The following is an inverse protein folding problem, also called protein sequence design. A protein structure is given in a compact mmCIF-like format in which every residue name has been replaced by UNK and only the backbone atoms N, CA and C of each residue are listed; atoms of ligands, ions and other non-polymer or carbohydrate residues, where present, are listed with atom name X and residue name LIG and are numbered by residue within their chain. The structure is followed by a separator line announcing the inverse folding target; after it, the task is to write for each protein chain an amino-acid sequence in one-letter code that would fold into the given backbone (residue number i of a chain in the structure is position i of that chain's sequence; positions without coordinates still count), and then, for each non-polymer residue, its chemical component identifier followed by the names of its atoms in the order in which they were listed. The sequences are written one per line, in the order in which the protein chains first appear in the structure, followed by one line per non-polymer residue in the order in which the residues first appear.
data_IF_157785137834
#
_entry.id   IF_157785137834
#
_cell.length_a   1.000
_cell.length_b   1.000
_cell.length_c   1.000
_cell.angle_alpha   90.00
_cell.angle_beta   90.00
_cell.angle_gamma   90.00
#
_symmetry.space_group_name_H-M   'P 1'
#
loop_
_entity.id
_entity.type
_entity.pdbx_description
1 polymer ?
#
# COMPACT_ATOMS: atom_id res chain seq x y z
N UNK A 1 5.24 -15.18 -0.08
CA UNK A 1 6.33 -13.78 0.28
C UNK A 1 6.73 -13.72 1.94
N UNK A 2 7.50 -13.27 2.22
CA UNK A 2 7.84 -12.80 3.68
C UNK A 2 8.26 -11.42 3.50
N UNK A 3 7.48 -10.73 4.50
CA UNK A 3 8.20 -9.24 5.10
C UNK A 3 9.20 -8.93 5.95
N UNK A 4 10.12 -8.33 5.52
CA UNK A 4 11.30 -7.76 6.53
C UNK A 4 11.46 -6.28 6.42
N UNK A 5 12.53 -5.71 7.42
CA UNK A 5 13.07 -4.32 6.95
C UNK A 5 14.10 -4.34 5.60
N UNK A 6 14.07 -2.78 5.35
CA UNK A 6 14.74 -2.75 4.50
C UNK A 6 16.09 -3.07 4.65
N UNK A 7 16.66 -3.35 6.02
CA UNK A 7 18.27 -3.59 6.46
C UNK A 7 18.52 -4.84 6.34
N UNK A 8 17.33 -5.82 6.52
CA UNK A 8 17.16 -7.38 6.57
C UNK A 8 17.58 -7.93 5.23
N UNK A 9 17.03 -7.55 4.61
CA UNK A 9 16.75 -8.21 3.10
C UNK A 9 18.32 -8.99 2.26
N UNK A 10 19.44 -8.26 2.87
CA UNK A 10 20.49 -8.55 2.50
C UNK A 10 20.75 -10.09 3.14
N UNK A 11 20.83 -9.99 4.32
CA UNK A 11 20.57 -10.98 5.34
C UNK A 11 19.97 -12.33 5.06
N UNK A 12 19.19 -11.98 5.06
CA UNK A 12 17.91 -12.89 4.60
C UNK A 12 18.74 -13.91 3.16
N UNK A 13 18.76 -13.09 2.31
CA UNK A 13 19.05 -13.56 0.99
C UNK A 13 20.24 -14.35 0.90
N UNK A 14 21.17 -13.39 1.68
CA UNK A 14 22.53 -14.42 1.99
C UNK A 14 22.57 -15.97 2.30
N UNK A 15 21.65 -15.63 3.52
CA UNK A 15 21.18 -16.86 4.55
C UNK A 15 20.81 -18.15 3.79
N UNK A 16 19.66 -17.55 2.31
CA UNK A 16 19.45 -19.25 1.48
C UNK A 16 20.53 -19.38 0.32
N UNK A 17 21.52 -17.80 0.01
CA UNK A 17 22.45 -18.39 -0.60
C UNK A 17 23.65 -19.28 -0.33
N UNK A 18 23.96 -19.09 1.04
CA UNK A 18 24.41 -20.13 1.73
C UNK A 18 24.46 -21.68 1.62
N UNK A 19 22.78 -22.09 1.82
CA UNK A 19 22.40 -22.83 1.78
C UNK A 19 22.08 -23.88 0.32
N UNK A 20 22.73 -22.82 -0.40
CA UNK A 20 22.67 -23.36 -2.14
C UNK A 20 21.54 -23.10 -2.72
N UNK A 21 20.71 -22.19 -2.12
CA UNK A 21 19.75 -21.78 -2.91
C UNK A 21 19.60 -20.66 -3.82
N UNK A 22 19.00 -20.52 -5.10
CA UNK A 22 18.99 -19.55 -5.83
C UNK A 22 18.28 -18.45 -4.82
N UNK A 23 19.15 -16.91 -5.31
CA UNK A 23 18.81 -15.94 -5.01
C UNK A 23 18.98 -15.03 -5.89
N UNK A 24 17.77 -13.79 -5.91
CA UNK A 24 17.82 -12.52 -6.42
C UNK A 24 17.47 -11.30 -6.08
N UNK A 25 18.05 -10.20 -6.63
CA UNK A 25 17.65 -8.70 -6.21
C UNK A 25 16.94 -8.02 -7.38
N UNK A 26 15.50 -8.05 -7.51
CA UNK A 26 14.81 -8.00 -8.92
C UNK A 26 14.86 -6.40 -8.46
N UNK A 27 14.66 -5.66 -7.75
CA UNK A 27 14.66 -4.06 -6.80
C UNK A 27 14.65 -3.95 -5.60
N UNK A 28 16.51 -3.35 -5.53
CA UNK A 28 17.18 -2.83 -4.79
C UNK A 28 16.41 -2.04 -3.72
N UNK A 29 15.28 -1.49 -3.79
CA UNK A 29 14.15 -0.32 -3.15
C UNK A 29 13.05 -1.51 -2.33
N UNK A 30 12.58 -2.65 -3.39
CA UNK A 30 11.70 -3.07 -2.32
C UNK A 30 11.55 -4.84 -2.70
N UNK A 31 12.13 -5.29 -3.33
CA UNK A 31 12.26 -6.64 -3.82
C UNK A 31 13.43 -7.61 -4.00
N UNK A 32 13.42 -8.90 -3.16
CA UNK A 32 14.56 -10.06 -3.45
C UNK A 32 13.24 -10.89 -4.14
N UNK A 33 13.88 -12.33 -4.18
CA UNK A 33 13.41 -13.52 -4.39
C UNK A 33 14.87 -14.86 -3.87
N UNK A 34 13.88 -15.59 -3.50
CA UNK A 34 14.76 -16.54 -3.14
C UNK A 34 14.05 -17.82 -4.20
N UNK A 35 14.69 -18.96 -4.38
CA UNK A 35 14.13 -19.91 -5.75
C UNK A 35 14.50 -21.41 -5.31
N UNK A 36 14.20 -22.38 -5.16
CA UNK A 36 14.09 -23.45 -5.22
C UNK A 36 13.26 -24.98 -6.68
N UNK A 37 14.39 -24.75 -7.72
CA UNK A 37 13.69 -25.46 -8.61
C UNK A 37 12.70 -24.26 -9.14
N UNK A 38 11.21 -25.06 -9.19
CA UNK A 38 10.18 -24.06 -10.09
C UNK A 38 9.26 -23.09 -8.49
N UNK A 39 9.64 -23.27 -7.14
CA UNK A 39 9.11 -22.94 -6.44
C UNK A 39 9.99 -21.46 -6.13
N UNK A 40 9.86 -20.76 -5.58
CA UNK A 40 9.75 -19.14 -5.43
C UNK A 40 9.12 -18.37 -4.09
N UNK A 41 10.00 -17.79 -3.29
CA UNK A 41 8.81 -16.92 -2.76
C UNK A 41 9.73 -15.10 -2.68
N UNK A 42 8.67 -14.50 -2.43
CA UNK A 42 9.31 -12.79 -2.57
C UNK A 42 10.16 -12.26 -1.13
N UNK A 43 10.96 -12.01 -0.91
CA UNK A 43 11.65 -11.14 0.11
C UNK A 43 11.08 -9.08 0.01
N UNK A 44 10.10 -8.79 0.45
CA UNK A 44 9.63 -7.90 0.37
C UNK A 44 9.74 -6.33 1.40
N UNK A 45 10.43 -5.70 1.27
CA UNK A 45 10.97 -4.81 2.34
C UNK A 45 10.69 -3.46 1.70
N UNK A 46 9.78 -3.42 0.96
CA UNK A 46 8.57 -1.82 0.69
C UNK A 46 8.02 -2.17 -0.32
N UNK A 47 7.10 -1.42 -0.91
CA UNK A 47 6.01 -1.49 -2.16
C UNK A 47 6.92 -0.89 -3.47
N UNK A 48 6.60 -1.18 -4.67
CA UNK A 48 7.21 -0.86 -5.54
C UNK A 48 6.91 0.78 -6.27
N UNK A 49 5.89 1.29 -5.45
CA UNK A 49 5.95 2.82 -5.47
C UNK A 49 6.57 3.79 -4.25
N UNK A 50 6.98 3.37 -3.13
CA UNK A 50 8.07 3.66 -2.47
C UNK A 50 7.48 4.23 -1.34
N UNK A 51 5.85 3.59 -1.12
CA UNK A 51 4.94 4.81 -0.14
C UNK A 51 4.39 3.54 1.28
N UNK A 52 4.97 2.30 1.19
CA UNK A 52 4.62 1.36 2.24
C UNK A 52 6.38 0.89 2.09
N UNK A 53 6.77 1.35 3.25
CA UNK A 53 8.00 0.51 3.95
C UNK A 53 7.84 -0.08 5.02
N UNK A 54 8.70 -1.58 4.97
CA UNK A 54 8.32 -2.26 6.03
C UNK A 54 8.75 -1.79 7.09
N UNK A 55 8.57 -1.51 8.23
CA UNK A 55 8.85 -0.75 9.42
C UNK A 55 9.23 -1.73 10.49
N UNK A 56 9.10 -1.62 12.21
CA UNK A 56 9.42 -1.72 13.59
C UNK A 56 7.97 -2.06 13.56
N UNK A 57 6.42 -1.37 12.97
CA UNK A 57 5.29 -1.39 13.73
C UNK A 57 4.48 -3.37 12.32
N UNK A 58 5.29 -3.11 11.47
CA UNK A 58 4.80 -4.44 10.82
C UNK A 58 5.04 -5.55 11.57
N UNK A 59 6.06 -5.75 12.48
CA UNK A 59 6.49 -6.57 12.71
C UNK A 59 5.96 -6.55 14.39
N UNK A 60 5.66 -5.55 15.05
CA UNK A 60 5.19 -5.57 16.50
C UNK A 60 3.63 -5.95 16.45
N UNK A 61 2.80 -5.48 15.16
CA UNK A 61 1.69 -5.94 15.27
C UNK A 61 1.03 -7.05 14.66
N UNK A 62 2.36 -7.81 13.64
CA UNK A 62 2.17 -9.56 12.79
C UNK A 62 1.46 -10.24 13.83
N UNK A 63 1.07 -10.92 13.55
CA UNK A 63 -0.05 -11.86 14.52
C UNK A 63 0.56 -12.96 14.48
N UNK A 64 0.39 -14.20 15.14
CA UNK A 64 0.87 -15.19 15.12
C UNK A 64 -0.15 -16.50 14.38
N UNK A 65 -0.09 -17.14 13.95
CA UNK A 65 -1.22 -18.34 13.14
C UNK A 65 -0.14 -19.57 13.11
N UNK A 66 -1.34 -20.06 12.91
CA UNK A 66 -0.99 -21.71 12.67
C UNK A 66 -0.94 -21.69 11.10
N UNK A 67 0.22 -22.30 10.54
CA UNK A 67 -0.24 -22.24 8.98
C UNK A 67 0.43 -23.54 8.73
N UNK A 68 0.23 -24.51 7.59
CA UNK A 68 0.62 -25.82 7.39
C UNK A 68 1.52 -26.66 8.59
N UNK A 69 1.20 -26.79 10.00
CA UNK A 69 1.75 -27.11 10.91
C UNK A 69 2.58 -26.41 11.82
N UNK A 70 2.92 -25.11 11.20
CA UNK A 70 4.19 -24.20 11.91
C UNK A 70 3.44 -22.98 12.22
N UNK A 71 4.01 -22.57 13.24
CA UNK A 71 3.89 -21.01 14.01
C UNK A 71 4.40 -20.34 13.39
N UNK A 72 3.84 -19.21 12.52
CA UNK A 72 4.31 -18.77 12.04
C UNK A 72 3.75 -16.52 12.22
N UNK A 73 4.13 -16.02 11.94
CA UNK A 73 3.84 -14.75 12.18
C UNK A 73 3.51 -13.83 10.91
N UNK A 74 1.80 -13.44 10.66
CA UNK A 74 1.48 -13.15 9.02
C UNK A 74 0.70 -11.59 9.47
N UNK A 75 1.21 -10.82 8.76
CA UNK A 75 0.95 -9.42 8.55
C UNK A 75 -0.48 -9.26 9.07
N UNK A 76 -1.03 -8.01 10.05
CA UNK A 76 -1.76 -7.90 10.71
C UNK A 76 -2.75 -6.57 9.86
N UNK A 77 -4.41 -6.88 10.35
CA UNK A 77 -5.05 -6.13 9.07
C UNK A 77 -5.27 -4.86 8.79
N UNK A 78 -4.43 -3.69 9.69
CA UNK A 78 -3.72 -2.01 9.45
C UNK A 78 -2.88 -2.24 8.39
N UNK A 79 -1.55 -2.90 8.42
CA UNK A 79 -0.66 -3.25 7.44
C UNK A 79 -1.04 -3.69 6.00
N UNK A 80 -1.71 -4.62 6.04
CA UNK A 80 -2.32 -5.12 5.22
C UNK A 80 -3.18 -4.64 4.28
N UNK A 81 -4.11 -3.45 5.03
CA UNK A 81 -4.68 -2.39 4.06
C UNK A 81 -4.05 -1.48 3.35
N UNK A 82 -3.36 -1.28 4.76
CA UNK A 82 -1.92 0.14 4.02
C UNK A 82 -1.55 -0.55 2.50
N UNK A 83 -0.65 -1.43 2.80
CA UNK A 83 0.19 -2.09 1.79
C UNK A 83 -0.96 -2.42 0.67
N UNK A 84 -2.47 -2.56 0.45
CA UNK A 84 -2.95 -3.06 -0.59
C UNK A 84 -3.73 -1.88 -1.24
N UNK A 85 -3.90 -0.52 -0.63
CA UNK A 85 -4.11 0.59 -1.16
C UNK A 85 -3.96 0.99 -2.57
N UNK A 86 -2.51 1.29 -2.80
CA UNK A 86 -2.12 1.58 -4.11
C UNK A 86 -1.68 0.68 -4.87
N UNK A 87 -2.43 -0.78 -5.02
CA UNK A 87 -2.55 -1.24 -6.27
C UNK A 87 -3.39 -1.80 -6.62
N UNK A 88 -3.81 -0.77 -7.84
CA UNK A 88 -4.50 0.04 -8.71
C UNK A 88 -4.40 -0.28 -10.35
N UNK A 89 -3.58 -1.18 -10.75
CA UNK A 89 -3.26 -0.99 -12.29
C UNK A 89 -4.34 -1.59 -13.01
N UNK A 90 -3.77 -1.50 -14.07
CA UNK A 90 -4.80 -2.44 -14.70
C UNK A 90 -4.69 -3.93 -15.10
N UNK A 91 -3.49 -4.69 -14.67
CA UNK A 91 -3.72 -6.37 -14.82
C UNK A 91 -4.26 -6.34 -13.21
N UNK A 92 -4.10 -5.84 -12.00
CA UNK A 92 -3.91 -5.71 -10.66
C UNK A 92 -4.83 -5.00 -10.03
N UNK A 93 -5.95 -5.34 -9.35
CA UNK A 93 -6.45 -4.65 -8.11
C UNK A 93 -6.63 -4.75 -6.89
N UNK A 94 -6.22 -4.65 -5.92
CA UNK A 94 -6.62 -5.42 -4.44
C UNK A 94 -7.78 -4.52 -3.80
N UNK A 95 -8.50 -4.37 -4.43
CA UNK A 95 -9.78 -3.70 -3.50
C UNK A 95 -10.53 -4.59 -2.58
N UNK A 96 -10.60 -5.61 -3.74
CA UNK A 96 -11.59 -6.97 -3.03
C UNK A 96 -10.58 -7.36 -1.41
N UNK A 97 -9.24 -7.58 -1.34
CA UNK A 97 -8.62 -7.81 -0.56
C UNK A 97 -9.14 -7.02 0.44
N UNK A 98 -9.08 -5.52 0.27
CA UNK A 98 -9.29 -4.64 1.78
C UNK A 98 -10.19 -4.40 2.21
N UNK A 99 -11.57 -4.53 1.45
CA UNK A 99 -12.53 -4.59 1.48
C UNK A 99 -13.39 -5.87 2.28
N UNK A 100 -12.51 -7.35 2.16
CA UNK A 100 -12.64 -8.13 2.39
C UNK A 100 -11.99 -8.06 3.96
N UNK A 101 -11.46 -7.55 4.12
CA UNK A 101 -10.53 -7.18 5.80
C UNK A 101 -11.14 -6.35 7.05
N UNK A 102 -11.48 -5.64 6.20
CA UNK A 102 -12.65 -4.66 6.65
C UNK A 102 -14.01 -5.51 7.42
N UNK A 103 -14.35 -6.08 6.13
CA UNK A 103 -15.73 -6.67 6.91
C UNK A 103 -15.08 -7.94 7.20
N UNK A 104 -14.17 -8.78 7.66
CA UNK A 104 -13.72 -9.83 8.54
C UNK A 104 -12.69 -9.42 9.25
N UNK A 105 -12.06 -8.49 10.04
CA UNK A 105 -11.25 -7.86 10.84
C UNK A 105 -11.24 -6.36 11.20
N UNK A 106 -12.55 -5.92 10.98
CA UNK A 106 -12.66 -4.62 11.18
C UNK A 106 -12.33 -3.85 12.46
N UNK A 107 -12.56 -4.73 13.66
CA UNK A 107 -12.71 -4.42 15.31
C UNK A 107 -11.41 -4.97 15.12
N UNK A 108 -10.21 -5.50 14.75
CA UNK A 108 -8.84 -5.39 15.07
C UNK A 108 -8.51 -4.68 13.89
N UNK A 109 -8.61 -3.79 12.99
CA UNK A 109 -7.94 -2.42 12.16
C UNK A 109 -7.40 -1.72 13.62
N UNK A 110 -6.50 -0.88 13.52
CA UNK A 110 -6.35 0.28 14.04
C UNK A 110 -6.48 1.35 13.11
N UNK A 111 -7.39 2.04 13.09
CA UNK A 111 -7.71 2.91 12.24
C UNK A 111 -7.04 4.35 12.57
N UNK A 112 -6.62 4.51 13.15
CA UNK A 112 -5.78 5.95 13.64
C UNK A 112 -4.42 5.45 13.21
N UNK A 113 -3.58 4.65 13.21
CA UNK A 113 -2.83 4.03 12.68
C UNK A 113 -2.67 4.25 11.19
N UNK A 114 -3.60 3.75 10.61
CA UNK A 114 -4.14 3.32 9.33
C UNK A 114 -4.04 4.74 9.04
N UNK A 115 -4.57 5.63 9.57
CA UNK A 115 -5.15 7.18 9.13
C UNK A 115 -3.63 8.17 9.21
N UNK A 116 -2.89 7.45 9.93
CA UNK A 116 -1.60 7.97 9.81
C UNK A 116 -0.48 7.78 8.69
N UNK A 117 -0.62 6.37 8.61
CA UNK A 117 0.03 5.82 7.17
C UNK A 117 -0.43 6.88 5.95
N UNK A 118 -1.29 6.95 5.97
CA UNK A 118 -2.14 7.19 4.42
C UNK A 118 -2.14 9.11 4.88
N UNK A 119 -1.92 9.38 5.81
CA UNK A 119 -2.42 10.82 5.79
C UNK A 119 -1.92 12.04 4.84
N UNK A 120 -0.83 12.16 3.71
CA UNK A 120 -0.31 12.30 2.89
C UNK A 120 -1.16 12.06 1.29
N UNK A 121 -2.03 10.75 1.78
CA UNK A 121 -2.71 9.93 1.08
C UNK A 121 -4.30 9.93 1.22
N UNK A 122 -5.11 10.61 1.87
CA UNK A 122 -6.03 10.89 3.03
C UNK A 122 -7.39 10.04 2.08
N UNK A 123 -6.91 10.83 0.33
CA UNK A 123 -8.30 10.78 -0.35
C UNK A 123 -8.30 8.79 -0.88
N UNK A 124 -6.77 8.42 -0.87
CA UNK A 124 -7.14 7.16 -1.09
C UNK A 124 -7.70 6.45 -0.32
N UNK A 125 -7.59 6.31 1.04
CA UNK A 125 -8.24 5.84 2.35
C UNK A 125 -9.85 6.07 1.65
N UNK A 126 -10.13 7.40 1.70
CA UNK A 126 -11.36 7.59 1.70
C UNK A 126 -12.11 6.72 0.12
N UNK A 127 -11.69 7.01 -0.59
CA UNK A 127 -11.60 6.31 -1.90
C UNK A 127 -12.11 4.84 -1.31
N UNK A 128 -11.38 3.99 -0.76
CA UNK A 128 -11.17 2.95 -0.29
C UNK A 128 -12.74 2.36 0.73
N UNK A 129 -12.72 3.55 1.46
CA UNK A 129 -13.62 3.61 2.92
C UNK A 129 -15.37 3.72 2.08
N UNK A 130 -15.18 4.38 0.56
CA UNK A 130 -16.60 4.75 -0.18
C UNK A 130 -17.01 3.45 -0.61
N UNK A 131 -15.77 2.54 -1.40
CA UNK A 131 -16.22 1.68 -2.00
C UNK A 131 -16.88 0.55 -1.41
N UNK A 132 -15.76 0.40 -0.12
CA UNK A 132 -16.47 -0.78 1.17
C UNK A 132 -18.25 -0.87 1.55
N UNK A 133 -18.25 0.75 1.66
CA UNK A 133 -19.53 1.09 2.14
C UNK A 133 -20.53 0.79 0.42
N UNK A 134 -20.13 0.86 -0.81
CA UNK A 134 -20.78 0.21 -1.97
C UNK A 134 -21.29 -1.22 -2.11
N UNK A 135 -20.02 -1.72 -1.55
CA UNK A 135 -19.84 -3.39 -1.63
C UNK A 135 -20.96 -3.80 -0.67
N UNK A 136 -20.58 -3.30 0.62
CA UNK A 136 -21.36 -3.71 1.76
C UNK A 136 -22.22 -3.06 2.20
N UNK A 137 -23.68 -2.41 1.81
CA UNK A 137 -24.37 -1.26 2.58
C UNK A 137 -24.79 -1.45 3.66
N UNK A 138 -24.86 -2.79 3.99
CA UNK A 138 -26.09 -3.37 5.29
C UNK A 138 -24.27 -4.03 6.35
N UNK A 139 -23.11 -3.63 6.10
CA UNK A 139 -22.19 -3.26 7.26
C UNK A 139 -21.47 -2.13 7.16
N UNK A 140 -21.60 -1.37 6.29
CA UNK A 140 -21.07 0.12 6.38
C UNK A 140 -20.73 0.69 7.92
N UNK A 141 -21.37 0.41 8.94
CA UNK A 141 -20.60 0.73 10.38
C UNK A 141 -19.62 0.20 11.04
N UNK A 142 -19.01 -1.06 10.12
CA UNK A 142 -17.57 -1.47 9.93
C UNK A 142 -16.53 -0.71 10.01
N UNK A 143 -16.88 0.65 9.78
CA UNK A 143 -16.43 1.65 9.34
C UNK A 143 -16.63 2.64 10.79
N UNK A 144 -15.45 3.40 11.01
CA UNK A 144 -16.02 4.01 12.78
C UNK A 144 -16.40 5.82 11.56
N UNK A 145 -17.29 5.93 12.45
CA UNK A 145 -18.50 7.18 12.15
C UNK A 145 -17.07 8.67 11.62
N UNK A 146 -16.22 8.79 12.82
CA UNK A 146 -15.09 9.53 13.04
C UNK A 146 -14.26 9.98 12.22
N UNK A 147 -13.97 8.65 11.61
CA UNK A 147 -12.98 8.73 10.53
C UNK A 147 -13.59 8.92 9.26
N UNK A 148 -15.05 8.65 8.73
CA UNK A 148 -15.73 8.91 7.46
C UNK A 148 -15.82 10.52 7.43
N UNK A 149 -16.20 10.73 8.63
CA UNK A 149 -16.04 12.73 9.21
C UNK A 149 -15.63 13.26 8.89
N UNK A 150 -14.16 12.93 9.46
CA UNK A 150 -12.49 13.86 9.50
C UNK A 150 -12.39 13.31 7.75
N UNK A 151 -12.50 12.74 7.19
CA UNK A 151 -11.62 12.50 5.52
C UNK A 151 -13.27 13.32 5.10
N UNK A 152 -14.27 13.27 5.29
CA UNK A 152 -15.16 14.36 4.33
C UNK A 152 -15.36 15.74 4.68
N UNK A 153 -14.80 16.05 5.80
CA UNK A 153 -14.45 17.69 6.73
C UNK A 153 -12.98 17.85 5.30
N UNK A 154 -11.69 17.22 5.91
CA UNK A 154 -10.85 17.23 4.99
C UNK A 154 -10.66 17.79 3.28
N UNK A 155 -11.87 16.98 2.42
CA UNK A 155 -12.30 16.69 1.58
C UNK A 155 -13.28 18.70 1.32
N UNK A 156 -14.39 18.56 1.99
CA UNK A 156 -14.43 20.02 2.22
C UNK A 156 -14.18 21.15 2.10
N UNK A 157 -12.94 21.16 3.37
CA UNK A 157 -11.88 22.15 3.67
C UNK A 157 -10.94 22.34 2.27
N UNK A 158 -10.67 21.32 1.39
CA UNK A 158 -10.07 21.02 0.16
C UNK A 158 -10.56 21.78 -1.01
N UNK A 159 -11.95 21.58 -1.17
CA UNK A 159 -12.90 22.09 -1.70
C UNK A 159 -12.60 23.83 -1.77
N UNK A 160 -13.00 24.27 -0.97
CA UNK A 160 -12.36 25.59 -0.83
C UNK A 160 -11.16 26.68 -0.45
N UNK A 161 -9.83 25.44 -1.55
CA UNK A 161 -8.67 25.96 -1.59
C UNK A 161 -8.29 26.41 -3.01
N UNK A 162 -7.56 27.08 -3.38
CA UNK A 162 -7.37 27.40 -4.91
C UNK A 162 -6.24 25.78 -5.48
N UNK A 163 -6.54 25.41 -6.58
CA UNK A 163 -6.04 24.25 -7.34
C UNK A 163 -4.24 25.14 -7.00
N UNK A 164 -3.50 23.47 -7.18
CA UNK A 164 -2.27 23.33 -7.04
C UNK A 164 -1.60 24.61 -8.60
N UNK A 165 -1.10 25.81 -8.01
CA UNK A 165 -0.27 25.76 -9.19
C UNK A 165 0.41 24.94 -10.63
N UNK A 166 1.41 24.14 -9.90
CA UNK A 166 1.83 23.07 -10.78
C UNK A 166 0.65 21.87 -11.45
N UNK A 167 0.87 21.84 -12.49
CA UNK A 167 0.61 20.19 -12.82
C UNK A 167 0.91 19.49 -12.21
N UNK A 168 0.17 18.50 -11.21
CA UNK A 168 0.96 17.29 -10.56
C UNK A 168 -0.55 16.16 -10.62
N UNK A 169 0.62 15.00 -11.31
CA UNK A 169 0.06 13.42 -11.35
C UNK A 169 0.76 12.78 -10.57
N UNK A 170 -0.30 12.07 -9.26
CA UNK A 170 -0.48 11.24 -8.21
C UNK A 170 -0.42 10.09 -8.94
N UNK A 171 -0.96 9.92 -9.66
CA UNK A 171 -1.36 8.42 -10.54
C UNK A 171 -0.37 7.62 -10.94
N UNK A 172 0.81 7.92 -11.10
CA UNK A 172 2.01 6.51 -10.52
C UNK A 172 2.59 6.09 -9.56
N UNK A 173 1.64 6.71 -8.28
CA UNK A 173 1.78 6.08 -7.18
C UNK A 173 0.86 4.79 -7.69
N UNK A 174 -0.34 4.92 -8.00
CA UNK A 174 -0.78 3.76 -8.03
C UNK A 174 -0.97 2.79 -9.57
N UNK A 175 -0.50 3.30 -10.43
CA UNK A 175 -0.10 2.81 -11.73
C UNK A 175 1.21 3.32 -12.39
N UNK A 176 2.58 2.37 -12.39
CA UNK A 176 3.16 3.43 -13.01
C UNK A 176 2.98 3.88 -14.48
N UNK A 177 2.37 2.45 -14.64
CA UNK A 177 2.43 2.50 -16.45
C UNK A 177 1.15 2.82 -17.02
N UNK A 178 0.11 3.48 -16.25
CA UNK A 178 -1.17 3.47 -16.97
C UNK A 178 -1.23 4.94 -16.66
N UNK A 179 -0.31 5.65 -15.64
CA UNK A 179 -0.55 7.27 -15.54
C UNK A 179 1.21 7.76 -16.12
N UNK A 180 1.87 6.35 -17.47
CA UNK A 180 2.74 7.51 -17.86
C UNK A 180 2.86 8.52 -18.51
N UNK A 181 1.46 8.62 -19.65
CA UNK A 181 1.15 9.39 -20.50
C UNK A 181 1.66 10.79 -19.88
N UNK A 182 1.04 10.85 -18.38
CA UNK A 182 0.28 12.64 -18.00
C UNK A 182 1.84 12.64 -17.70
N UNK A 183 2.91 12.28 -17.46
CA UNK A 183 4.31 12.93 -17.49
C UNK A 183 4.98 13.22 -18.34
N UNK A 184 4.96 12.22 -19.37
CA UNK A 184 5.98 12.28 -20.60
C UNK A 184 5.28 13.28 -21.43
N UNK A 185 3.70 13.47 -21.59
CA UNK A 185 2.98 13.68 -22.76
C UNK A 185 2.29 14.85 -22.48
N UNK A 186 1.53 14.97 -21.16
CA UNK A 186 0.66 16.09 -20.65
C UNK A 186 0.85 16.84 -19.97
N UNK A 187 2.53 17.05 -19.65
CA UNK A 187 2.74 17.93 -18.90
C UNK A 187 2.90 18.11 -17.07
N UNK A 188 2.67 16.85 -17.00
CA UNK A 188 2.48 16.89 -15.33
C UNK A 188 3.55 16.36 -14.76
N UNK A 189 3.90 16.55 -13.47
CA UNK A 189 4.49 16.73 -12.41
C UNK A 189 4.99 15.33 -11.55
N UNK A 190 5.55 14.17 -11.45
CA UNK A 190 5.50 13.43 -11.01
C UNK A 190 5.75 13.73 -9.67
N UNK A 191 5.24 12.40 -8.41
CA UNK A 191 5.74 12.72 -7.15
C UNK A 191 7.54 13.25 -7.15
N UNK A 192 8.30 14.28 -6.32
CA UNK A 192 9.04 14.50 -6.71
C UNK A 192 9.85 15.33 -7.99
N UNK A 193 8.98 15.57 -8.48
CA UNK A 193 9.36 15.77 -10.18
C UNK A 193 8.99 17.33 -10.53
N UNK A 194 9.48 17.91 -11.37
CA UNK A 194 9.31 19.03 -12.17
C UNK A 194 7.99 19.37 -13.45
N UNK A 195 7.04 19.96 -13.36
CA UNK A 195 6.04 19.97 -14.25
C UNK A 195 5.63 21.32 -14.70
N UNK A 196 4.78 21.51 -15.70
CA UNK A 196 4.19 22.68 -16.11
C UNK A 196 3.55 23.49 -15.18
N UNK A 197 3.14 24.44 -15.13
CA UNK A 197 2.03 25.34 -14.48
C UNK A 197 0.82 25.28 -15.55
N UNK A 198 -0.19 25.56 -14.59
CA UNK A 198 -1.39 25.48 -15.45
C UNK A 198 -1.54 27.35 -15.69
N UNK A 199 -2.10 27.87 -16.95
CA UNK A 199 -2.42 28.75 -17.57
C UNK A 199 -3.51 29.23 -16.50
N UNK A 200 -3.37 30.41 -15.72
CA UNK A 200 -4.92 30.84 -15.14
C UNK A 200 -6.07 31.49 -15.45
#
# INVERSE_FOLDING_TARGET
DIFCKAGDYARILAHFKQLGYAVEIEDDRWLGKVFKGTHFFDVIFGSANGTVPVGDLWLEHARQTELLGSRVRIIGPTELIWSKCFIQDRGRHDGADIAHTILKAGDQIDWHRLLSYLEVHWEVLLMQLINFRWIYPSERDHIPAWLLDELLDRLAKQRQLPSPRMKICRGRLLSQTDYEIDVKEWGFAGVGGVGEFRDG
#
